data_IF_265390186553
#
_entry.id   IF_265390186553
#
_cell.length_a   1.000
_cell.length_b   1.000
_cell.length_c   1.000
_cell.angle_alpha   90.00
_cell.angle_beta   90.00
_cell.angle_gamma   90.00
#
_symmetry.space_group_name_H-M   'P 1'
#
loop_
_entity.id
_entity.type
_entity.pdbx_description
1 polymer ?
#
# COMPACT_ATOMS: atom_id res chain seq x y z
N UNK A 1 -17.81 5.11 20.81
CA UNK A 1 -17.44 4.55 19.96
C UNK A 1 -18.19 4.60 18.24
N UNK A 2 -18.00 5.11 16.96
CA UNK A 2 -18.59 4.69 16.13
C UNK A 2 -19.43 3.00 16.04
N UNK A 3 -20.70 2.92 15.81
CA UNK A 3 -20.82 1.10 15.04
C UNK A 3 -19.87 0.95 14.29
N UNK A 4 -19.69 -0.53 14.16
CA UNK A 4 -18.70 -1.25 13.14
C UNK A 4 -19.27 -1.21 11.70
N UNK A 5 -21.05 -0.89 11.24
CA UNK A 5 -21.54 -0.23 10.09
C UNK A 5 -21.03 1.11 10.09
N UNK A 6 -21.17 1.77 10.93
CA UNK A 6 -20.57 3.47 10.63
C UNK A 6 -18.82 3.47 9.98
N UNK A 7 -18.19 2.36 10.94
CA UNK A 7 -16.88 2.52 10.12
C UNK A 7 -16.78 1.57 8.53
N UNK A 8 -17.66 0.81 8.25
CA UNK A 8 -17.93 0.66 6.84
C UNK A 8 -17.67 1.64 5.57
N UNK A 9 -19.31 2.22 6.89
CA UNK A 9 -19.79 3.24 5.44
C UNK A 9 -19.13 4.79 4.91
N UNK A 10 -18.06 4.47 6.17
CA UNK A 10 -17.23 5.86 6.24
C UNK A 10 -15.64 5.39 4.87
N UNK A 11 -15.58 4.11 5.86
CA UNK A 11 -14.48 3.30 4.79
C UNK A 11 -14.36 3.31 3.45
N UNK A 12 -15.85 3.35 2.75
CA UNK A 12 -16.19 2.78 1.55
C UNK A 12 -16.49 4.42 1.13
N UNK A 13 -16.93 5.26 1.92
CA UNK A 13 -17.27 6.60 1.24
C UNK A 13 -15.88 7.39 1.10
N UNK A 14 -14.41 6.87 1.90
CA UNK A 14 -13.39 7.73 1.64
C UNK A 14 -12.31 6.88 0.71
N UNK A 15 -13.09 5.90 0.22
CA UNK A 15 -11.79 5.22 -0.03
C UNK A 15 -11.17 4.42 0.49
N UNK A 16 -11.47 3.77 1.98
CA UNK A 16 -10.13 3.32 2.40
C UNK A 16 -10.29 2.56 3.27
N UNK A 17 -9.35 1.11 3.61
CA UNK A 17 -9.44 -0.02 4.21
C UNK A 17 -10.38 0.81 5.68
N UNK A 18 -10.77 -0.21 6.38
CA UNK A 18 -11.87 -0.32 7.64
C UNK A 18 -10.62 -0.43 8.77
N UNK A 19 -9.53 -0.97 8.64
CA UNK A 19 -8.32 -0.77 9.06
C UNK A 19 -7.05 0.36 8.79
N UNK A 20 -7.87 0.97 7.81
CA UNK A 20 -7.36 2.75 7.81
C UNK A 20 -8.11 3.79 8.42
N UNK A 21 -9.42 3.45 8.27
CA UNK A 21 -9.89 4.17 8.84
C UNK A 21 -10.14 4.50 10.25
N UNK A 22 -9.71 3.27 11.19
CA UNK A 22 -9.83 2.94 12.30
C UNK A 22 -7.99 3.42 12.85
N UNK A 23 -7.28 3.63 11.89
CA UNK A 23 -5.97 4.02 12.34
C UNK A 23 -4.80 2.98 13.32
N UNK A 24 -5.72 1.60 13.08
CA UNK A 24 -5.14 0.10 13.53
C UNK A 24 -4.79 -0.68 12.70
N UNK A 25 -4.11 -1.39 12.84
CA UNK A 25 -3.30 -2.53 11.82
C UNK A 25 -2.47 -2.54 10.89
N UNK A 26 -1.51 -3.39 10.62
CA UNK A 26 -0.47 -3.13 9.16
C UNK A 26 -0.89 -2.48 8.10
N UNK A 27 -2.00 -2.49 7.90
CA UNK A 27 -2.51 -1.87 6.34
C UNK A 27 -3.22 -0.38 6.63
N UNK A 28 -3.09 0.62 7.69
CA UNK A 28 -3.87 1.41 8.16
C UNK A 28 -2.81 2.61 7.71
N UNK A 29 -2.07 2.39 7.16
CA UNK A 29 -1.10 3.53 6.06
C UNK A 29 -0.84 3.20 4.90
N UNK A 30 -2.01 2.75 4.46
CA UNK A 30 -1.97 2.30 3.07
C UNK A 30 -3.59 2.84 2.34
N UNK A 31 -3.62 3.56 1.18
CA UNK A 31 -4.69 4.00 0.82
C UNK A 31 -5.30 1.99 0.09
N UNK A 32 -6.49 2.74 -0.45
CA UNK A 32 -7.36 1.60 -1.02
C UNK A 32 -6.83 1.28 -2.61
N UNK A 33 -5.89 2.07 -3.09
CA UNK A 33 -5.40 1.97 -4.20
C UNK A 33 -3.99 1.41 -4.39
N UNK A 34 -3.08 1.94 -3.20
CA UNK A 34 -2.20 0.60 -3.03
C UNK A 34 -2.54 -0.64 -2.60
N UNK A 35 -3.38 -0.69 -1.93
CA UNK A 35 -3.98 -1.95 -1.59
C UNK A 35 -4.72 -2.93 -2.78
N UNK A 36 -5.29 -2.12 -3.72
CA UNK A 36 -5.95 -3.21 -4.97
C UNK A 36 -4.15 -3.79 -6.29
N UNK A 37 -3.24 -2.34 -5.83
CA UNK A 37 -2.33 -2.90 -6.69
C UNK A 37 -1.12 -4.17 -6.22
N UNK A 38 -1.42 -4.05 -4.66
CA UNK A 38 -0.75 -5.54 -4.07
C UNK A 38 -1.75 -6.53 -4.50
N UNK A 39 -2.96 -6.54 -4.07
CA UNK A 39 -3.55 -7.84 -4.69
C UNK A 39 -3.77 -8.29 -5.88
N UNK A 40 -3.32 -6.95 -7.06
CA UNK A 40 -3.17 -7.33 -8.38
C UNK A 40 -2.01 -8.09 -8.72
N UNK A 41 -1.26 -7.70 -7.76
CA UNK A 41 0.54 -8.13 -7.87
C UNK A 41 0.20 -9.61 -7.58
N UNK A 42 -0.11 -9.99 -6.47
CA UNK A 42 -0.43 -11.73 -6.33
C UNK A 42 -1.08 -12.17 -7.15
N UNK A 43 -1.55 -11.53 -8.03
CA UNK A 43 -2.60 -12.82 -9.13
C UNK A 43 -1.69 -12.73 -10.43
N UNK A 44 -0.44 -11.89 -10.60
CA UNK A 44 0.13 -12.19 -11.62
C UNK A 44 1.35 -13.78 -11.40
N UNK A 45 1.88 -13.92 -12.38
CA UNK A 45 2.93 -14.90 -12.45
C UNK A 45 3.86 -14.92 -12.11
N UNK A 46 4.63 -15.68 -10.96
CA UNK A 46 6.08 -15.11 -10.27
C UNK A 46 7.09 -14.30 -11.04
N UNK A 47 7.01 -14.88 -12.52
CA UNK A 47 7.89 -13.66 -13.64
C UNK A 47 7.89 -12.71 -13.17
N UNK A 48 6.31 -12.34 -13.48
CA UNK A 48 5.99 -10.60 -13.67
C UNK A 48 6.47 -10.19 -11.86
N UNK A 49 5.68 -10.59 -11.05
CA UNK A 49 5.99 -10.62 -10.21
C UNK A 49 7.48 -10.13 -9.32
N UNK A 50 7.71 -11.10 -9.50
CA UNK A 50 9.97 -10.86 -9.45
C UNK A 50 10.12 -9.35 -10.12
N UNK A 51 9.69 -9.14 -11.30
CA UNK A 51 9.63 -7.60 -12.03
C UNK A 51 9.72 -6.87 -11.38
N UNK A 52 8.29 -6.66 -10.95
CA UNK A 52 8.12 -5.38 -10.16
C UNK A 52 8.73 -5.64 -8.82
N UNK A 53 8.89 -6.87 -8.05
CA UNK A 53 9.95 -6.12 -7.02
C UNK A 53 11.30 -5.98 -7.46
N UNK A 54 11.83 -6.16 -8.63
CA UNK A 54 13.12 -5.90 -9.10
C UNK A 54 13.52 -3.70 -9.18
N UNK A 55 12.43 -3.37 -10.36
CA UNK A 55 11.95 -2.57 -10.09
C UNK A 55 11.55 -1.56 -8.98
N UNK A 56 11.04 -1.98 -7.66
CA UNK A 56 10.75 -1.06 -6.63
C UNK A 56 11.81 -0.97 -6.09
N UNK A 57 12.44 -2.17 -6.17
CA UNK A 57 14.13 -2.16 -5.19
C UNK A 57 14.89 -1.33 -5.52
N UNK A 58 15.03 -1.42 -6.98
CA UNK A 58 16.24 -0.19 -8.25
C UNK A 58 15.66 1.21 -7.57
N UNK A 59 14.18 1.22 -7.65
CA UNK A 59 13.72 3.16 -7.35
C UNK A 59 14.42 3.41 -6.00
N UNK A 60 14.26 2.46 -5.25
CA UNK A 60 14.44 2.90 -3.35
C UNK A 60 15.47 3.39 -3.31
N UNK A 61 16.33 2.17 -3.79
CA UNK A 61 17.90 2.21 -3.84
C UNK A 61 18.46 3.66 -4.04
N UNK A 62 18.23 4.26 -5.63
CA UNK A 62 18.77 4.79 -6.29
C UNK A 62 18.27 6.23 -5.66
N UNK A 63 16.78 6.40 -4.86
CA UNK A 63 16.45 7.48 -4.50
C UNK A 63 17.40 7.63 -2.53
N UNK A 64 17.67 6.30 -2.02
CA UNK A 64 18.93 6.17 -1.08
C UNK A 64 20.18 6.89 -0.91
N UNK A 65 20.57 6.19 -2.33
CA UNK A 65 21.82 6.96 -2.52
C UNK A 65 21.94 8.10 -3.25
N UNK A 66 21.31 8.86 -3.71
CA UNK A 66 21.02 10.15 -4.17
C UNK A 66 20.90 10.79 -2.71
N UNK A 67 20.08 10.69 -2.02
CA UNK A 67 20.70 11.28 -0.61
C UNK A 67 22.10 11.47 0.47
N UNK A 68 22.42 9.83 -0.05
CA UNK A 68 24.10 9.61 0.65
C UNK A 68 25.01 10.53 -0.25
N UNK A 69 24.78 10.79 -1.40
CA UNK A 69 25.93 11.28 -2.09
C UNK A 69 25.47 12.98 -2.51
N UNK A 70 24.51 13.28 -1.57
CA UNK A 70 23.91 14.78 -2.04
C UNK A 70 24.39 15.57 -0.82
N UNK A 71 25.40 14.59 0.07
CA UNK A 71 26.08 15.69 1.01
C UNK A 71 27.43 15.90 0.63
#
# INVERSE_FOLDING_TARGET
MPSVEVAFKLADVFDVSVDYLLGEGLNASFDKETLRRLEDMEKLPDEERQRIFHYMDLVIRDYKGKQAYGS
#
